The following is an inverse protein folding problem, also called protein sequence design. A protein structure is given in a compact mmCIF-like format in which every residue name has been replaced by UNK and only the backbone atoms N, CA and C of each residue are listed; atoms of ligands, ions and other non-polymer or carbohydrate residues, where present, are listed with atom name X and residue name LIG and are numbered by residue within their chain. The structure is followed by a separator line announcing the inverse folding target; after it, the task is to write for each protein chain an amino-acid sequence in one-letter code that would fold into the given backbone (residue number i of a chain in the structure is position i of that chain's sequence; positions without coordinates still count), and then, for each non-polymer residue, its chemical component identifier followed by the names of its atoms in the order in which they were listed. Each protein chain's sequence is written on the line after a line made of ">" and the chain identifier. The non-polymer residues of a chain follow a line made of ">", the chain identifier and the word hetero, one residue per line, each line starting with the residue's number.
data_IF_399084013137
#
_entry.id   IF_399084013137
#
_cell.length_a   1.000
_cell.length_b   1.000
_cell.length_c   1.000
_cell.angle_alpha   90.00
_cell.angle_beta   90.00
_cell.angle_gamma   90.00
#
_symmetry.space_group_name_H-M   'P 1'
#
loop_
_entity.id
_entity.type
_entity.pdbx_description
1 polymer ?
#
# COMPACT_ATOMS: atom_id res chain seq x y z
N UNK A 1 -20.61 40.71 -12.02
CA UNK A 1 -20.12 39.24 -12.16
C UNK A 1 -20.94 39.01 -12.93
N UNK A 2 -19.65 37.94 -14.09
CA UNK A 2 -20.65 37.04 -14.89
C UNK A 2 -21.14 35.56 -13.87
N UNK A 3 -21.88 35.11 -14.25
CA UNK A 3 -22.32 33.78 -13.88
C UNK A 3 -21.26 32.83 -15.13
N UNK A 4 -20.45 32.09 -14.71
CA UNK A 4 -19.96 31.07 -15.27
C UNK A 4 -21.78 29.76 -15.16
N UNK A 5 -21.73 29.68 -15.48
CA UNK A 5 -22.81 28.79 -16.27
C UNK A 5 -22.44 27.71 -16.74
N UNK A 6 -21.29 26.74 -16.02
CA UNK A 6 -20.97 25.32 -16.31
C UNK A 6 -21.94 24.26 -16.62
N UNK A 7 -21.56 23.90 -18.18
CA UNK A 7 -22.43 23.28 -18.80
C UNK A 7 -22.48 21.83 -18.19
N UNK A 8 -23.48 21.41 -17.49
CA UNK A 8 -23.90 20.25 -16.90
C UNK A 8 -23.76 18.97 -17.88
N UNK A 9 -24.08 19.34 -19.44
CA UNK A 9 -23.88 18.02 -19.95
C UNK A 9 -22.27 17.53 -20.54
N UNK A 10 -21.16 18.81 -20.28
CA UNK A 10 -19.86 18.35 -20.05
C UNK A 10 -19.46 17.46 -18.90
N UNK A 11 -20.11 18.46 -17.72
CA UNK A 11 -19.52 17.47 -16.69
C UNK A 11 -20.75 15.88 -16.52
N UNK A 12 -21.49 15.80 -16.69
CA UNK A 12 -21.72 14.50 -16.88
C UNK A 12 -21.12 13.64 -17.77
N UNK A 13 -20.77 13.94 -19.02
CA UNK A 13 -19.94 13.55 -20.23
C UNK A 13 -18.72 12.56 -19.33
N UNK A 14 -18.03 13.31 -18.59
CA UNK A 14 -16.63 13.34 -17.84
C UNK A 14 -16.99 12.63 -16.86
N UNK A 15 -17.85 12.27 -16.33
CA UNK A 15 -18.40 11.09 -15.04
C UNK A 15 -18.23 9.90 -15.51
N UNK A 16 -19.28 9.71 -16.92
CA UNK A 16 -19.08 8.20 -17.70
C UNK A 16 -18.01 7.84 -18.31
N UNK A 17 -16.61 9.05 -18.77
CA UNK A 17 -15.80 8.12 -19.09
C UNK A 17 -14.94 7.52 -17.97
N UNK A 18 -15.13 7.13 -17.01
CA UNK A 18 -14.37 6.79 -15.47
C UNK A 18 -14.89 5.68 -15.26
N UNK A 19 -15.55 5.26 -16.29
CA UNK A 19 -16.57 3.44 -15.75
C UNK A 19 -15.04 2.50 -16.40
N UNK A 20 -13.02 2.90 -16.41
CA UNK A 20 -12.58 2.18 -16.41
C UNK A 20 -12.54 1.38 -14.57
N UNK A 21 -13.23 0.25 -14.46
CA UNK A 21 -12.59 -0.18 -13.31
C UNK A 21 -11.28 -0.42 -13.47
N UNK A 22 -10.33 0.20 -12.90
CA UNK A 22 -8.96 -0.55 -12.67
C UNK A 22 -9.33 -1.32 -11.50
N UNK A 23 -9.33 -2.41 -11.87
CA UNK A 23 -8.80 -3.76 -11.08
C UNK A 23 -7.52 -3.50 -10.97
N UNK A 24 -7.04 -3.15 -9.75
CA UNK A 24 -5.65 -3.30 -9.88
C UNK A 24 -5.32 -4.77 -9.05
N UNK A 25 -4.59 -5.56 -9.56
CA UNK A 25 -4.59 -7.15 -9.05
C UNK A 25 -3.61 -6.82 -8.09
N UNK A 26 -3.43 -6.62 -6.84
CA UNK A 26 -2.33 -6.93 -5.97
C UNK A 26 -1.54 -7.80 -6.40
N UNK A 27 -1.62 -9.22 -7.21
CA UNK A 27 -0.67 -9.79 -7.17
C UNK A 27 -0.01 -10.00 -7.87
N UNK A 28 0.82 -8.55 -8.62
CA UNK A 28 1.51 -8.54 -9.80
C UNK A 28 2.57 -7.52 -8.71
N UNK A 29 1.89 -6.47 -7.61
CA UNK A 29 2.49 -5.50 -6.65
C UNK A 29 2.81 -6.31 -5.50
N UNK A 30 2.14 -6.94 -4.91
CA UNK A 30 2.18 -7.39 -3.99
C UNK A 30 1.34 -6.59 -2.45
N UNK A 31 0.72 -5.43 -3.10
CA UNK A 31 0.34 -4.46 -2.46
C UNK A 31 -1.14 -3.99 -2.45
N UNK A 32 -1.59 -4.66 -1.74
CA UNK A 32 -3.55 -4.41 -1.78
C UNK A 32 -4.33 -2.86 -1.23
N UNK A 33 -3.74 -2.67 -0.14
CA UNK A 33 -3.69 -0.90 0.35
C UNK A 33 -3.10 -0.77 0.83
N UNK A 34 -3.19 0.75 0.99
CA UNK A 34 -1.83 1.85 1.56
C UNK A 34 -2.61 2.30 3.03
N UNK A 35 -3.49 2.86 2.87
CA UNK A 35 -4.29 2.84 4.07
C UNK A 35 -4.59 2.20 5.34
N UNK A 36 -4.20 2.88 6.50
CA UNK A 36 -4.53 2.79 7.50
C UNK A 36 -4.93 3.94 8.47
N UNK A 37 -6.06 3.24 9.60
CA UNK A 37 -7.17 4.66 10.07
C UNK A 37 -6.26 4.90 11.38
N UNK A 38 -5.44 5.81 11.30
CA UNK A 38 -5.17 6.76 12.51
C UNK A 38 -5.08 8.27 12.32
N UNK A 39 -5.62 8.63 12.33
CA UNK A 39 -5.31 10.40 11.92
C UNK A 39 -6.32 10.82 13.63
N UNK A 40 -5.27 10.71 14.61
CA UNK A 40 -5.44 11.88 15.71
C UNK A 40 -5.33 12.98 15.00
N UNK A 41 -6.47 13.56 15.42
CA UNK A 41 -6.53 15.51 15.31
C UNK A 41 -5.81 15.74 16.03
N UNK A 42 -4.64 15.53 16.66
CA UNK A 42 -3.90 16.64 17.68
C UNK A 42 -2.36 17.66 16.43
N UNK A 43 -2.77 18.63 16.58
CA UNK A 43 -2.19 19.62 15.34
C UNK A 43 -0.14 19.07 16.08
N UNK A 44 0.27 18.36 15.66
CA UNK A 44 1.56 17.86 16.46
C UNK A 44 2.21 17.09 15.42
N UNK A 45 3.49 17.82 14.69
CA UNK A 45 3.89 16.88 13.55
C UNK A 45 4.86 15.83 14.70
N UNK A 46 4.38 14.53 14.63
CA UNK A 46 4.87 13.68 15.11
C UNK A 46 5.55 12.30 14.60
N UNK A 47 6.83 11.94 14.69
CA UNK A 47 7.08 10.58 14.30
C UNK A 47 6.79 9.80 15.05
N UNK A 48 5.76 8.47 14.22
CA UNK A 48 5.40 7.30 14.89
C UNK A 48 6.40 6.33 14.07
N UNK A 49 6.79 5.30 15.22
CA UNK A 49 7.85 4.21 14.49
C UNK A 49 6.99 2.80 15.64
N UNK A 50 6.59 2.14 14.40
CA UNK A 50 5.72 0.70 15.09
C UNK A 50 6.55 -0.36 14.31
N UNK A 51 6.58 -1.57 15.46
CA UNK A 51 7.36 -3.06 14.86
C UNK A 51 5.90 -4.11 14.55
N UNK A 52 5.51 -4.35 13.38
CA UNK A 52 4.30 -5.30 13.31
C UNK A 52 4.94 -6.41 12.71
N UNK A 53 4.03 -7.66 13.64
CA UNK A 53 4.75 -9.19 13.11
C UNK A 53 3.37 -9.43 12.36
N UNK A 54 3.36 -10.35 11.01
CA UNK A 54 2.28 -10.77 10.05
C UNK A 54 2.75 -12.39 9.93
N UNK A 55 2.11 -12.92 10.22
CA UNK A 55 1.95 -14.74 9.87
C UNK A 55 0.81 -14.80 8.82
N UNK A 56 0.72 -15.71 8.35
CA UNK A 56 0.10 -16.02 7.34
C UNK A 56 0.18 -17.38 6.59
N UNK A 57 -0.47 -18.32 5.59
CA UNK A 57 -0.48 -19.38 4.89
C UNK A 57 -1.21 -19.46 3.63
N UNK A 58 -0.34 -19.82 2.63
CA UNK A 58 -1.21 -20.01 0.86
C UNK A 58 -2.22 -20.99 0.88
N UNK A 59 -2.94 -21.49 2.32
CA UNK A 59 -4.22 -22.41 1.95
C UNK A 59 -4.28 -23.34 0.97
N UNK A 60 -3.12 -23.65 0.10
CA UNK A 60 -3.44 -24.74 -0.82
C UNK A 60 -2.73 -26.30 -0.19
N UNK A 61 -2.60 -27.11 -1.24
CA UNK A 61 -1.92 -28.36 -0.75
C UNK A 61 -0.45 -28.38 -0.59
N UNK A 62 -0.09 -27.52 -1.49
CA UNK A 62 1.60 -27.20 -1.34
C UNK A 62 1.71 -25.98 -0.19
N UNK A 63 1.32 -25.94 0.86
CA UNK A 63 1.22 -24.98 1.43
C UNK A 63 2.77 -24.06 1.94
N UNK A 64 2.47 -22.65 1.73
CA UNK A 64 3.58 -22.00 2.09
C UNK A 64 3.49 -21.19 2.79
N UNK A 65 4.24 -21.14 4.24
CA UNK A 65 3.60 -20.17 5.29
C UNK A 65 4.62 -18.79 5.43
N UNK A 66 3.97 -18.29 5.57
CA UNK A 66 4.56 -16.76 5.38
C UNK A 66 4.93 -15.89 7.11
N UNK A 67 6.02 -15.39 7.64
CA UNK A 67 6.19 -14.48 8.17
C UNK A 67 6.52 -13.46 7.86
N UNK A 68 6.31 -12.31 8.37
CA UNK A 68 6.85 -10.79 8.00
C UNK A 68 7.18 -10.00 9.05
N UNK A 69 8.21 -9.81 9.54
CA UNK A 69 8.45 -8.52 10.51
C UNK A 69 8.59 -7.22 9.78
N UNK A 70 7.74 -6.19 10.13
CA UNK A 70 7.56 -4.98 9.28
C UNK A 70 7.97 -4.31 10.72
N UNK A 71 8.90 -3.51 10.11
CA UNK A 71 9.03 -1.77 10.49
C UNK A 71 8.30 -0.51 9.83
N UNK A 72 7.77 0.00 10.65
CA UNK A 72 6.85 0.91 9.86
C UNK A 72 7.00 2.67 10.41
N UNK A 73 7.04 3.77 9.76
CA UNK A 73 7.35 4.56 10.20
C UNK A 73 6.25 5.48 9.66
N UNK A 74 5.77 6.49 10.11
CA UNK A 74 4.86 7.12 9.92
C UNK A 74 4.89 8.65 10.22
N UNK A 75 5.28 9.87 9.82
CA UNK A 75 5.35 11.27 9.71
C UNK A 75 3.81 12.27 9.26
N UNK A 76 3.46 12.87 10.31
CA UNK A 76 2.67 13.64 9.87
C UNK A 76 3.18 15.08 9.72
N UNK A 77 3.05 15.12 8.18
CA UNK A 77 3.62 16.72 7.99
C UNK A 77 2.23 17.62 8.45
N UNK A 78 1.43 17.49 7.70
CA UNK A 78 0.26 18.37 7.95
C UNK A 78 -0.86 17.92 9.19
N UNK A 79 -1.94 18.77 9.42
CA UNK A 79 -2.90 17.64 10.13
C UNK A 79 -3.74 17.08 9.19
N UNK A 80 -4.17 16.90 7.77
CA UNK A 80 -4.49 16.24 7.06
C UNK A 80 -3.52 15.43 6.51
N UNK A 81 -2.24 15.60 6.46
CA UNK A 81 -1.29 14.72 5.77
C UNK A 81 -0.17 14.07 5.81
N UNK A 82 -0.01 12.78 5.93
CA UNK A 82 1.40 11.96 6.51
C UNK A 82 1.98 10.80 5.31
N UNK A 83 3.64 11.17 5.64
CA UNK A 83 4.42 9.99 4.96
C UNK A 83 4.23 8.96 5.39
N UNK A 84 3.97 7.86 5.36
CA UNK A 84 4.54 6.52 5.39
C UNK A 84 5.70 5.60 4.89
N UNK A 85 6.52 4.97 5.47
CA UNK A 85 7.32 4.23 5.35
C UNK A 85 7.31 2.56 5.58
N UNK A 86 7.41 1.74 4.83
CA UNK A 86 7.68 0.33 5.30
C UNK A 86 8.65 -0.80 5.22
N UNK A 87 9.05 -0.54 5.85
CA UNK A 87 10.08 -2.10 5.72
C UNK A 87 9.73 -3.91 5.98
N UNK A 88 9.46 -4.40 5.13
CA UNK A 88 9.29 -5.66 6.00
C UNK A 88 10.96 -6.94 5.52
N UNK A 89 11.13 -7.71 6.45
CA UNK A 89 11.88 -8.49 6.63
C UNK A 89 10.74 -9.71 6.88
N UNK A 90 11.16 -10.99 5.31
CA UNK A 90 10.00 -12.14 5.53
C UNK A 90 11.10 -13.09 5.49
N UNK A 91 10.29 -14.29 5.87
CA UNK A 91 10.82 -15.42 5.75
C UNK A 91 9.39 -16.21 5.25
N UNK A 92 9.74 -17.28 4.08
CA UNK A 92 8.75 -18.24 3.46
C UNK A 92 9.35 -19.32 3.44
N UNK A 93 8.16 -20.14 4.10
CA UNK A 93 8.91 -21.76 4.05
C UNK A 93 7.49 -22.76 3.47
N UNK A 94 7.85 -23.90 2.99
CA UNK A 94 7.79 -24.39 2.44
C UNK A 94 8.10 -26.02 1.53
N UNK A 95 6.83 -26.53 0.46
CA UNK A 95 7.26 -28.27 -0.04
C UNK A 95 8.41 -27.88 -0.36
N UNK A 96 9.02 -26.07 -1.74
CA UNK A 96 10.02 -26.07 -2.45
C UNK A 96 10.87 -25.88 -1.76
N UNK A 97 11.07 -25.13 -0.63
CA UNK A 97 12.28 -24.84 -0.03
C UNK A 97 11.98 -23.58 1.57
N UNK A 98 12.88 -23.28 1.68
CA UNK A 98 12.91 -22.06 2.53
C UNK A 98 13.43 -20.50 2.37
N UNK A 99 13.01 -19.59 2.71
CA UNK A 99 14.06 -18.27 1.91
C UNK A 99 13.26 -17.07 2.96
N UNK A 100 14.26 -16.41 2.96
CA UNK A 100 14.48 -15.07 3.93
C UNK A 100 14.95 -14.00 3.56
N UNK A 101 14.37 -12.71 3.40
CA UNK A 101 14.99 -11.94 3.28
C UNK A 101 14.37 -10.27 3.10
N UNK A 102 14.88 -9.32 2.95
CA UNK A 102 14.64 -7.80 3.16
C UNK A 102 13.14 -8.18 1.72
N UNK A 103 12.39 -7.34 2.11
CA UNK A 103 11.29 -7.25 1.05
C UNK A 103 11.45 -6.12 0.55
N UNK A 104 10.65 -5.77 -0.48
CA UNK A 104 10.32 -4.16 -1.04
C UNK A 104 9.89 -2.86 -0.33
N UNK A 105 10.64 -1.98 -0.25
CA UNK A 105 10.75 -0.90 0.73
C UNK A 105 9.58 0.21 -0.11
N UNK A 106 8.37 0.26 0.75
CA UNK A 106 7.04 1.09 0.57
C UNK A 106 6.89 2.32 1.17
N UNK A 107 7.02 3.45 0.24
CA UNK A 107 6.61 4.91 0.68
C UNK A 107 5.53 5.38 0.50
N UNK A 108 4.70 6.06 1.38
CA UNK A 108 3.21 6.32 1.04
C UNK A 108 3.01 7.89 1.54
N UNK A 109 2.27 8.93 0.48
CA UNK A 109 2.03 9.99 0.94
C UNK A 109 0.13 9.36 1.64
N UNK A 110 -0.02 9.88 2.30
CA UNK A 110 -1.89 9.66 2.76
C UNK A 110 -2.14 11.25 2.43
N UNK A 111 -3.79 11.70 2.34
CA UNK A 111 -4.02 12.84 2.39
C UNK A 111 -5.70 12.73 2.81
N UNK A 112 -5.85 13.00 3.49
CA UNK A 112 -7.39 12.88 4.82
C UNK A 112 -8.14 14.19 3.55
N UNK A 113 -9.07 14.36 2.38
CA UNK A 113 -10.00 14.92 2.27
C UNK A 113 -11.07 15.23 2.64
N UNK A 114 -11.73 14.84 3.26
CA UNK A 114 -12.30 15.05 4.21
C UNK A 114 -12.88 14.32 5.44
N UNK A 115 -13.27 14.93 5.95
CA UNK A 115 -13.65 13.88 7.09
C UNK A 115 -14.76 14.80 7.88
N UNK A 116 -16.08 13.51 8.14
CA UNK A 116 -17.40 14.34 8.99
C UNK A 116 -17.32 13.04 9.99
N UNK A 117 -18.42 13.38 10.76
CA UNK A 117 -18.33 12.46 12.14
C UNK A 117 -18.36 10.73 11.51
N UNK A 118 -19.16 10.52 10.65
CA UNK A 118 -19.94 9.28 10.70
C UNK A 118 -18.79 8.35 8.80
N UNK A 119 -18.00 9.34 8.37
CA UNK A 119 -17.92 9.40 7.04
C UNK A 119 -16.34 10.44 6.68
N UNK A 120 -15.31 9.44 5.83
CA UNK A 120 -14.36 10.14 5.53
C UNK A 120 -13.68 9.94 4.28
N UNK A 121 -13.36 10.94 3.21
CA UNK A 121 -12.80 10.89 2.04
C UNK A 121 -10.71 10.96 2.43
N UNK A 122 -10.20 9.54 1.55
CA UNK A 122 -8.53 9.73 2.19
C UNK A 122 -8.19 9.39 0.31
N UNK A 123 -7.22 10.26 -0.39
CA UNK A 123 -6.37 9.60 -1.15
C UNK A 123 -4.73 9.33 -0.94
N UNK A 124 -4.03 8.45 -0.99
CA UNK A 124 -2.76 7.73 -0.53
C UNK A 124 -2.39 7.49 -1.98
N UNK A 125 -1.49 7.86 -2.07
CA UNK A 125 -0.28 8.23 -3.72
C UNK A 125 1.30 7.16 -2.58
N UNK A 126 1.41 5.88 -3.55
CA UNK A 126 2.92 5.38 -3.14
C UNK A 126 3.57 5.24 -4.29
N UNK A 127 4.77 4.48 -3.24
CA UNK A 127 5.92 3.84 -4.49
C UNK A 127 6.13 2.50 -3.58
N UNK A 128 6.21 1.22 -4.23
CA UNK A 128 7.29 0.37 -4.23
C UNK A 128 8.29 0.31 -4.87
N UNK A 129 9.65 0.08 -4.09
CA UNK A 129 10.88 0.00 -4.11
C UNK A 129 11.46 -0.98 -4.74
N UNK A 130 11.73 -2.03 -5.31
CA UNK A 130 12.25 -3.40 -5.90
C UNK A 130 13.93 -3.51 -4.69
N UNK A 131 13.88 -3.01 -4.00
CA UNK A 131 14.94 -3.42 -2.70
C UNK A 131 15.26 -4.85 -2.24
N UNK A 132 14.06 -5.40 -2.10
CA UNK A 132 14.17 -6.72 -1.63
C UNK A 132 15.09 -7.64 -2.55
N UNK A 133 15.19 -9.11 -2.29
CA UNK A 133 15.96 -10.53 -3.05
C UNK A 133 14.86 -10.48 -3.62
N UNK A 134 15.00 -10.69 -5.05
CA UNK A 134 14.15 -11.18 -5.92
C UNK A 134 14.82 -12.83 -6.82
N UNK A 135 14.24 -13.94 -6.72
CA UNK A 135 15.03 -15.06 -7.41
C UNK A 135 15.63 -15.76 -6.73
N UNK A 136 15.67 -15.74 -5.61
CA UNK A 136 16.08 -16.86 -4.50
C UNK A 136 16.24 -17.97 -4.77
N UNK A 137 17.24 -18.71 -4.70
CA UNK A 137 17.40 -20.35 -4.76
C UNK A 137 16.31 -20.70 -5.92
N UNK A 138 16.02 -19.91 -6.96
CA UNK A 138 14.65 -19.91 -8.66
C UNK A 138 13.37 -20.78 -7.90
N UNK A 139 12.86 -20.54 -6.94
CA UNK A 139 12.09 -20.84 -6.32
C UNK A 139 10.92 -19.92 -7.04
N UNK A 140 9.93 -20.64 -6.97
CA UNK A 140 8.39 -19.83 -7.61
C UNK A 140 8.23 -18.60 -6.62
N UNK A 141 7.80 -17.43 -7.59
CA UNK A 141 7.25 -15.83 -6.89
C UNK A 141 6.55 -16.19 -5.15
N UNK A 142 6.05 -16.88 -5.36
CA UNK A 142 5.28 -17.45 -3.85
C UNK A 142 6.43 -17.37 -2.85
N UNK A 143 7.39 -17.75 -3.09
CA UNK A 143 8.86 -17.51 -2.34
C UNK A 143 9.46 -16.41 -1.64
N UNK A 144 9.32 -15.41 -2.30
CA UNK A 144 10.23 -14.64 -3.02
C UNK A 144 10.07 -13.42 -2.31
N UNK A 145 10.70 -12.74 -1.24
CA UNK A 145 11.20 -11.84 -0.26
C UNK A 145 10.79 -10.64 -1.14
N UNK A 146 11.02 -10.47 -2.11
CA UNK A 146 10.63 -8.50 -3.12
C UNK A 146 10.08 -9.90 -4.33
N UNK A 147 9.41 -8.53 -4.82
CA UNK A 147 8.89 -8.88 -6.22
C UNK A 147 9.75 -8.45 -8.15
N UNK A 148 11.22 -7.54 -7.62
CA UNK A 148 11.69 -6.88 -8.36
C UNK A 148 11.43 -6.30 -9.13
N UNK A 149 10.41 -5.22 -9.00
CA UNK A 149 9.16 -4.39 -9.79
C UNK A 149 9.33 -3.09 -8.79
N UNK A 150 9.33 -2.01 -9.56
CA UNK A 150 8.74 -0.76 -9.16
C UNK A 150 7.83 -0.53 -9.49
N UNK A 151 6.68 -0.25 -8.73
CA UNK A 151 5.16 0.01 -8.62
C UNK A 151 4.88 1.63 -8.28
N UNK A 152 4.38 2.03 -8.80
CA UNK A 152 2.80 3.54 -8.14
C UNK A 152 1.69 2.78 -7.68
N UNK A 153 1.43 3.03 -6.70
CA UNK A 153 0.54 2.95 -5.92
C UNK A 153 -0.15 3.76 -5.84
N UNK A 154 -2.01 3.62 -6.48
CA UNK A 154 -3.11 4.99 -5.49
C UNK A 154 -4.17 4.41 -5.38
N UNK A 155 -4.54 4.48 -3.94
CA UNK A 155 -6.06 4.41 -3.85
C UNK A 155 -6.65 5.36 -2.96
#
# INVERSE_FOLDING_TARGET
>A
MKNNSVNIPVLFLFILLINYCVLAQCSDAGVCRLSDHSFDIENNTSLDVSVAYKFGSSGKEDDVQFHSLQLNGNYNLFTNSSIKFLIPYNIQSGPGGNVSGLGDLIISWNQNLLSYESSSLNASLGIKLATGSDNKNSLPQLYQSGLGSNDLLFT
#
